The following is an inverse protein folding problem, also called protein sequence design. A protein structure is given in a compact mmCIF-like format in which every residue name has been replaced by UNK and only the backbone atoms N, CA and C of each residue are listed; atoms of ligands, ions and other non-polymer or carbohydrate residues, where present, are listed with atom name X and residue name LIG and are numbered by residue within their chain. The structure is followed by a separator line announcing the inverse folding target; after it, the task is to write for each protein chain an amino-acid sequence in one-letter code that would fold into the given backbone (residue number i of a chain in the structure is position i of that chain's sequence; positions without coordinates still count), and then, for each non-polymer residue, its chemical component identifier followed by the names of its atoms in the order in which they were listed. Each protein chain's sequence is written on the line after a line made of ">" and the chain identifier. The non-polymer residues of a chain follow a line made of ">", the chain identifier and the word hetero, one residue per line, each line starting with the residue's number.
data_IF_822736889114
#
_entry.id   IF_822736889114
#
_cell.length_a   1.000
_cell.length_b   1.000
_cell.length_c   1.000
_cell.angle_alpha   90.00
_cell.angle_beta   90.00
_cell.angle_gamma   90.00
#
_symmetry.space_group_name_H-M   'P 1'
#
loop_
_entity.id
_entity.type
_entity.pdbx_description
1 polymer ?
#
# COMPACT_ATOMS: atom_id res chain seq x y z
N UNK A 1 -24.55 8.12 3.11
CA UNK A 1 -24.27 7.49 2.48
C UNK A 1 -23.29 7.11 1.64
N UNK A 2 -22.86 8.27 0.68
CA UNK A 2 -21.57 8.25 0.32
C UNK A 2 -20.11 8.34 0.98
N UNK A 3 -19.87 8.41 1.84
CA UNK A 3 -18.72 8.03 2.45
C UNK A 3 -18.71 6.98 2.54
N UNK A 4 -19.61 5.65 2.53
CA UNK A 4 -19.51 4.32 3.07
C UNK A 4 -19.09 3.62 1.52
N UNK A 5 -20.21 4.21 0.78
CA UNK A 5 -20.26 4.15 -0.45
C UNK A 5 -18.62 4.06 -1.10
N UNK A 6 -18.07 4.79 -1.16
CA UNK A 6 -16.78 5.47 -1.26
C UNK A 6 -15.76 5.26 -1.11
N UNK A 7 -15.54 4.49 0.39
CA UNK A 7 -14.98 3.33 0.74
C UNK A 7 -14.88 2.47 0.24
N UNK A 8 -16.65 1.65 0.09
CA UNK A 8 -16.97 0.68 -0.54
C UNK A 8 -15.73 0.44 -2.19
N UNK A 9 -15.90 1.30 -2.76
CA UNK A 9 -15.83 1.54 -4.05
C UNK A 9 -14.18 1.46 -4.38
N UNK A 10 -13.77 2.31 -3.46
CA UNK A 10 -11.92 2.29 -3.55
C UNK A 10 -11.66 1.10 -3.16
N UNK A 11 -12.49 0.21 -1.89
CA UNK A 11 -11.88 -0.56 -1.60
C UNK A 11 -11.93 -2.10 -2.51
N UNK A 12 -13.22 -2.19 -3.22
CA UNK A 12 -12.91 -2.93 -4.15
C UNK A 12 -11.72 -2.82 -5.04
N UNK A 13 -11.59 -1.57 -6.01
CA UNK A 13 -10.66 -1.33 -7.11
C UNK A 13 -9.85 -1.55 -6.65
N UNK A 14 -9.12 -0.84 -5.05
CA UNK A 14 -7.69 -0.96 -4.37
C UNK A 14 -7.41 -2.45 -4.24
N UNK A 15 -8.48 -3.73 -3.72
CA UNK A 15 -8.08 -5.22 -3.79
C UNK A 15 -7.81 -5.68 -4.79
N UNK A 16 -8.75 -5.12 -5.76
CA UNK A 16 -8.45 -6.13 -7.34
C UNK A 16 -7.18 -5.72 -7.97
N UNK A 17 -6.82 -4.56 -7.87
CA UNK A 17 -5.05 -3.98 -7.89
C UNK A 17 -4.08 -4.80 -7.34
N UNK A 18 -4.20 -4.87 -6.08
CA UNK A 18 -3.43 -5.50 -5.41
C UNK A 18 -3.49 -7.27 -5.88
N UNK A 19 -4.82 -7.51 -6.11
CA UNK A 19 -4.80 -9.02 -6.62
C UNK A 19 -3.82 -9.41 -8.14
N UNK A 20 -4.42 -8.51 -8.83
CA UNK A 20 -4.01 -8.36 -10.10
C UNK A 20 -2.28 -8.22 -9.91
N UNK A 21 -1.37 -7.17 -9.40
CA UNK A 21 -0.17 -6.80 -9.10
C UNK A 21 0.39 -8.45 -8.91
N UNK A 22 -0.37 -9.05 -7.76
CA UNK A 22 0.27 -10.56 -7.40
C UNK A 22 -0.16 -11.49 -8.67
N UNK A 23 -0.97 -11.21 -9.09
CA UNK A 23 -0.74 -11.97 -10.65
C UNK A 23 0.32 -12.49 -11.83
N UNK A 24 0.45 -10.75 -11.76
CA UNK A 24 1.45 -10.52 -12.78
C UNK A 24 2.71 -10.47 -12.04
N UNK A 25 2.94 -10.36 -11.20
CA UNK A 25 4.13 -10.79 -10.50
C UNK A 25 4.64 -12.44 -11.10
N UNK A 26 3.27 -13.04 -10.43
CA UNK A 26 3.73 -14.60 -10.09
C UNK A 26 3.97 -15.21 -11.67
N UNK A 27 2.81 -14.76 -12.83
CA UNK A 27 2.89 -15.19 -14.04
C UNK A 27 4.09 -14.56 -15.16
N UNK A 28 4.74 -13.17 -14.68
CA UNK A 28 5.66 -12.61 -15.55
C UNK A 28 7.14 -12.52 -15.13
N UNK A 29 7.07 -13.03 -13.79
CA UNK A 29 8.31 -12.90 -13.01
C UNK A 29 8.67 -14.63 -12.42
N UNK A 30 7.37 -15.12 -12.70
CA UNK A 30 7.87 -16.43 -11.32
C UNK A 30 8.21 -16.05 -10.48
N UNK A 31 7.87 -14.31 -9.69
CA UNK A 31 8.43 -14.48 -8.19
C UNK A 31 7.14 -14.64 -7.28
N UNK A 32 7.43 -14.85 -6.03
CA UNK A 32 6.83 -15.49 -4.99
C UNK A 32 5.88 -14.31 -4.59
N UNK A 33 4.77 -14.63 -3.75
CA UNK A 33 3.71 -13.42 -3.54
C UNK A 33 3.87 -12.52 -2.42
N UNK A 34 5.29 -12.98 -1.62
CA UNK A 34 5.98 -11.90 -0.98
C UNK A 34 6.38 -10.60 -1.42
N UNK A 35 6.99 -10.94 -2.84
CA UNK A 35 7.50 -9.77 -3.64
C UNK A 35 6.49 -8.73 -4.00
N UNK A 36 5.21 -9.37 -4.37
CA UNK A 36 4.29 -9.21 -4.90
C UNK A 36 3.56 -7.79 -3.43
N UNK A 37 3.41 -8.46 -2.07
CA UNK A 37 2.61 -8.20 -1.06
C UNK A 37 3.84 -6.89 -0.56
N UNK A 38 5.04 -7.03 -0.65
CA UNK A 38 6.39 -5.90 -0.38
C UNK A 38 6.25 -4.85 -1.64
N UNK A 39 5.84 -5.20 -3.00
CA UNK A 39 5.95 -4.27 -3.93
C UNK A 39 4.32 -3.11 -3.69
N UNK A 40 3.24 -3.63 -3.32
CA UNK A 40 2.03 -3.00 -2.95
C UNK A 40 2.13 -2.15 -1.59
N UNK A 41 2.56 -2.61 -0.66
CA UNK A 41 2.80 -2.00 0.30
C UNK A 41 3.92 -0.71 0.52
N UNK A 42 4.91 -1.03 0.16
CA UNK A 42 5.75 -0.06 -0.41
C UNK A 42 5.33 1.33 -1.56
N UNK A 43 4.61 0.80 -2.67
CA UNK A 43 4.54 1.84 -3.76
C UNK A 43 2.82 2.52 -2.69
N UNK A 44 2.09 1.76 -2.22
CA UNK A 44 1.24 2.13 -1.14
C UNK A 44 1.47 3.20 -0.24
N UNK A 45 2.26 2.63 0.37
CA UNK A 45 2.99 3.69 1.86
C UNK A 45 3.21 5.08 0.89
N UNK A 46 4.05 4.87 -0.18
CA UNK A 46 4.40 6.50 -0.32
C UNK A 46 2.81 7.23 -1.02
N UNK A 47 2.28 6.42 -1.93
CA UNK A 47 1.39 7.01 -2.44
C UNK A 47 0.27 7.83 -1.51
N UNK A 48 0.03 6.75 0.03
CA UNK A 48 -0.60 7.30 0.95
C UNK A 48 -0.20 8.98 1.43
N UNK A 49 0.87 8.39 1.55
CA UNK A 49 1.95 10.39 2.53
C UNK A 49 1.50 11.24 1.33
N UNK A 50 1.60 10.96 -0.32
CA UNK A 50 2.18 11.52 -1.52
C UNK A 50 0.00 12.32 -1.34
N UNK A 51 -0.42 11.50 -1.53
CA UNK A 51 -1.97 11.77 -1.14
C UNK A 51 -2.76 12.69 -0.33
N UNK A 52 -2.07 12.26 0.96
CA UNK A 52 -2.49 13.06 2.26
C UNK A 52 -2.23 14.46 2.14
N UNK A 53 -0.86 14.81 1.90
CA UNK A 53 -0.25 15.78 2.27
C UNK A 53 -0.59 16.90 1.21
N UNK A 54 -0.71 16.32 0.26
CA UNK A 54 -1.30 17.17 -1.28
C UNK A 54 -3.13 17.29 -1.33
N UNK A 55 -3.74 16.57 -0.58
CA UNK A 55 -5.09 17.11 -0.04
C UNK A 55 -5.66 17.66 1.10
N UNK A 56 -4.50 17.93 1.59
CA UNK A 56 -4.51 18.37 3.00
C UNK A 56 -4.55 20.11 2.32
N UNK A 57 -3.96 20.30 1.45
CA UNK A 57 -3.48 22.42 1.95
C UNK A 57 -4.55 22.58 -0.06
N UNK A 58 -4.53 22.00 -1.03
CA UNK A 58 -5.80 22.30 -2.29
C UNK A 58 -6.00 21.62 -3.05
N UNK A 59 -5.59 20.51 -3.22
CA UNK A 59 -6.40 19.61 -4.37
C UNK A 59 -7.59 19.00 -4.53
N UNK A 60 -7.99 18.08 -2.91
CA UNK A 60 -8.98 17.72 -2.82
C UNK A 60 -9.72 17.83 -1.61
N UNK A 61 -10.96 18.66 -1.85
CA UNK A 61 -11.67 19.10 -0.61
C UNK A 61 -13.17 18.55 -0.11
N UNK A 62 -13.06 17.38 -0.77
CA UNK A 62 -14.66 16.67 -0.83
C UNK A 62 -13.92 15.58 0.64
N UNK A 63 -14.19 15.25 0.94
CA UNK A 63 -14.22 14.09 2.56
C UNK A 63 -14.27 12.37 1.87
N UNK A 64 -15.61 12.70 0.50
CA UNK A 64 -15.74 11.57 -0.27
C UNK A 64 -14.65 11.12 -1.21
N UNK A 65 -14.48 11.59 -1.94
CA UNK A 65 -12.87 11.50 -2.66
C UNK A 65 -11.45 11.48 -1.66
N UNK A 66 -11.27 11.93 -0.52
CA UNK A 66 -10.46 11.78 0.70
C UNK A 66 -10.45 9.98 0.89
N UNK A 67 -11.88 9.89 1.33
CA UNK A 67 -12.11 8.46 1.82
C UNK A 67 -11.94 7.45 0.73
N UNK A 68 -13.00 7.93 -0.38
CA UNK A 68 -12.37 6.89 -1.50
C UNK A 68 -11.34 6.59 -2.04
N UNK A 69 -10.71 7.41 -2.03
CA UNK A 69 -8.65 7.18 -2.51
C UNK A 69 -7.76 7.10 -1.61
N UNK A 70 -7.82 7.59 -0.43
CA UNK A 70 -7.02 7.06 1.13
C UNK A 70 -6.94 5.81 1.70
N UNK A 71 -8.26 6.14 2.66
CA UNK A 71 -8.79 4.74 2.97
C UNK A 71 -9.45 3.45 2.39
N UNK A 72 -10.31 3.47 0.98
CA UNK A 72 -10.72 2.86 0.36
C UNK A 72 -9.34 2.42 -1.15
N UNK A 73 -9.27 3.03 -1.93
CA UNK A 73 -8.29 2.45 -3.21
C UNK A 73 -6.75 1.97 -2.19
N UNK A 74 -6.47 2.95 -1.50
CA UNK A 74 -4.59 3.19 -1.21
C UNK A 74 -4.86 1.81 0.14
N UNK A 75 -6.06 1.82 0.85
CA UNK A 75 -6.06 1.17 1.98
C UNK A 75 -6.38 -0.35 1.60
N UNK A 76 -7.08 -0.47 0.29
CA UNK A 76 -7.28 -1.50 -0.23
C UNK A 76 -6.32 -2.58 -0.98
N UNK A 77 -5.72 -1.43 -1.73
CA UNK A 77 -4.50 -2.41 -2.51
C UNK A 77 -2.99 -2.74 -1.63
N UNK A 78 -2.90 -2.01 -0.21
CA UNK A 78 -2.31 -2.43 0.67
C UNK A 78 -2.96 -3.63 1.70
N UNK A 79 -1.80 -4.72 2.15
CA UNK A 79 -2.10 -5.63 3.00
C UNK A 79 -0.89 -5.66 4.23
N UNK A 80 -1.19 -5.38 5.57
CA UNK A 80 -0.28 -5.92 6.47
C UNK A 80 -0.54 -7.18 6.82
N UNK A 81 -2.17 -7.44 7.07
CA UNK A 81 -2.11 -8.76 7.15
C UNK A 81 -1.55 -9.95 6.11
N UNK A 82 -2.20 -9.74 4.71
CA UNK A 82 -0.75 -11.18 4.15
C UNK A 82 0.49 -10.73 4.08
N UNK A 83 1.54 -9.59 4.50
CA UNK A 83 2.46 -9.41 4.77
C UNK A 83 3.14 -10.25 6.26
N UNK A 84 1.65 -10.24 7.34
CA UNK A 84 1.91 -10.97 8.56
C UNK A 84 1.74 -12.31 8.26
N UNK A 85 1.00 -12.86 7.41
CA UNK A 85 0.35 -14.31 7.35
C UNK A 85 2.15 -15.43 6.62
N UNK A 86 2.48 -14.09 5.65
CA UNK A 86 3.30 -14.79 5.09
C UNK A 86 4.99 -14.78 6.12
N UNK A 87 5.04 -13.86 6.77
CA UNK A 87 6.28 -13.98 7.36
C UNK A 87 6.05 -15.62 8.32
N UNK A 88 4.60 -15.39 8.98
CA UNK A 88 4.97 -16.90 9.53
C UNK A 88 4.77 -18.38 8.95
N UNK A 89 4.51 -17.89 7.74
CA UNK A 89 4.60 -19.83 6.62
C UNK A 89 6.32 -19.49 6.29
N UNK A 90 6.72 -18.67 6.17
CA UNK A 90 8.37 -18.81 6.39
C UNK A 90 8.83 -19.05 7.42
N UNK A 91 8.74 -18.64 8.75
CA UNK A 91 9.16 -19.20 10.23
C UNK A 91 8.49 -21.04 9.74
N UNK A 92 7.23 -20.94 9.45
CA UNK A 92 6.98 -22.97 9.49
C UNK A 92 7.88 -23.41 8.76
N UNK A 93 8.04 -22.85 7.87
CA UNK A 93 9.31 -23.43 6.77
C UNK A 93 10.48 -23.66 6.90
N UNK A 94 10.88 -22.81 8.11
CA UNK A 94 12.11 -22.73 8.74
C UNK A 94 12.87 -21.93 7.90
N UNK A 95 12.50 -20.88 6.82
CA UNK A 95 12.72 -19.95 6.48
C UNK A 95 13.32 -18.53 7.15
N UNK A 96 14.11 -18.72 8.07
CA UNK A 96 14.32 -17.83 9.20
C UNK A 96 14.62 -16.34 8.27
N UNK A 97 15.68 -16.18 7.69
CA UNK A 97 16.43 -15.32 6.76
C UNK A 97 15.49 -14.45 5.98
N UNK A 98 14.66 -15.35 5.40
CA UNK A 98 13.26 -15.10 4.47
C UNK A 98 12.39 -14.31 4.99
N UNK A 99 12.03 -14.68 6.51
CA UNK A 99 10.65 -14.19 6.98
C UNK A 99 11.73 -12.94 7.81
N UNK A 100 12.57 -12.67 8.41
CA UNK A 100 13.12 -11.28 9.03
C UNK A 100 12.98 -10.26 7.71
N UNK A 101 13.81 -10.79 6.10
CA UNK A 101 13.91 -9.92 5.29
C UNK A 101 11.96 -9.23 4.71
N UNK A 102 11.45 -10.07 4.91
CA UNK A 102 9.59 -9.81 4.69
C UNK A 102 9.28 -8.78 5.61
N UNK A 103 9.47 -9.14 6.97
CA UNK A 103 8.92 -8.06 8.25
C UNK A 103 9.41 -6.91 8.15
N UNK A 104 11.19 -6.98 7.96
CA UNK A 104 11.96 -5.88 7.83
C UNK A 104 11.82 -4.84 6.94
N UNK A 105 11.67 -5.70 5.72
CA UNK A 105 11.38 -5.01 4.04
C UNK A 105 10.44 -3.75 4.25
N UNK A 106 8.85 -5.00 4.55
CA UNK A 106 7.77 -4.07 4.59
C UNK A 106 7.46 -2.96 5.68
N UNK A 107 8.60 -3.23 6.78
CA UNK A 107 8.50 -1.90 7.84
C UNK A 107 9.15 -1.00 7.48
N UNK A 108 10.35 -1.14 7.22
CA UNK A 108 11.17 -0.12 7.15
C UNK A 108 11.56 0.66 5.47
N UNK A 109 10.99 -0.01 4.63
CA UNK A 109 10.51 0.63 3.53
C UNK A 109 9.59 0.95 3.10
N UNK A 110 8.28 0.48 3.84
CA UNK A 110 7.26 0.89 4.23
C UNK A 110 7.30 2.36 4.58
N UNK A 111 7.73 2.27 6.02
CA UNK A 111 7.82 3.64 6.67
C UNK A 111 8.62 4.93 5.75
N UNK A 112 10.15 4.66 4.92
CA UNK A 112 10.56 5.46 4.42
C UNK A 112 10.06 6.18 2.72
N UNK A 113 9.53 5.12 3.02
CA UNK A 113 8.13 5.49 1.36
C UNK A 113 7.60 6.18 1.88
N UNK A 114 6.79 6.18 2.73
CA UNK A 114 5.44 7.12 3.52
C UNK A 114 5.97 8.53 3.41
N UNK A 115 7.72 8.36 4.31
CA UNK A 115 7.95 9.46 4.44
C UNK A 115 8.46 10.73 2.89
N UNK A 116 8.83 9.90 2.14
CA UNK A 116 9.22 10.24 0.59
C UNK A 116 8.48 10.91 0.00
N UNK A 117 6.71 10.44 0.22
CA UNK A 117 5.43 10.57 -0.24
C UNK A 117 5.40 11.93 0.28
N UNK A 118 5.27 11.94 1.42
CA UNK A 118 4.82 13.29 2.43
C UNK A 118 5.81 14.14 1.84
N UNK A 119 6.91 14.01 1.78
CA UNK A 119 8.26 15.02 1.78
C UNK A 119 8.35 15.52 0.17
N UNK A 120 7.89 14.46 -0.91
CA UNK A 120 7.38 15.02 -1.97
C UNK A 120 6.24 16.10 -1.96
N UNK A 121 5.26 15.60 -1.35
CA UNK A 121 3.76 15.99 -1.69
C UNK A 121 4.39 17.64 -1.01
N UNK A 122 4.95 17.81 0.39
CA UNK A 122 5.18 19.25 0.68
C UNK A 122 5.87 20.27 0.00
N UNK A 123 7.16 19.24 -1.07
CA UNK A 123 7.73 20.28 -1.70
C UNK A 123 6.54 20.97 -3.21
N UNK A 124 5.73 20.20 -3.54
CA UNK A 124 4.81 20.29 -4.50
C UNK A 124 3.72 21.66 -4.01
N UNK A 125 3.51 21.22 -2.58
CA UNK A 125 2.58 22.42 -1.74
C UNK A 125 3.25 24.24 -1.79
N UNK A 126 4.82 23.75 -1.66
CA UNK A 126 5.66 25.33 -1.43
C UNK A 126 5.65 25.81 -3.41
N UNK A 127 5.25 25.03 -4.23
CA UNK A 127 5.56 26.02 -5.51
C UNK A 127 4.32 26.71 -5.97
#
# INVERSE_FOLDING_TARGET
>A
MTIWLAVAAGGAIGSMFRYGIGQLTINLLGAPTIVSTLAVNVSGSFLLGLFYTLSNDRIVTSIEIRVLIGVGLIGGYTSFSTCSFETIRLLESGEYIKALANISGNLLLGISAAYLGIYIGKVFNFS
#
